data_IF_566343272639
#
_entry.id   IF_566343272639
#
_cell.length_a   1.000
_cell.length_b   1.000
_cell.length_c   1.000
_cell.angle_alpha   90.00
_cell.angle_beta   90.00
_cell.angle_gamma   90.00
#
_symmetry.space_group_name_H-M   'P 1'
#
loop_
_entity.id
_entity.type
_entity.pdbx_description
1 polymer ?
#
# COMPACT_ATOMS: atom_id res chain seq x y z
N UNK A 1 43.06 44.30 36.81
CA UNK A 1 41.69 43.16 36.94
C UNK A 1 41.28 43.06 35.49
N UNK A 2 40.93 41.50 35.01
CA UNK A 2 40.87 41.20 34.08
C UNK A 2 39.28 40.83 34.45
N UNK A 3 39.00 41.00 32.82
CA UNK A 3 37.74 39.88 32.37
C UNK A 3 37.60 40.17 31.02
N UNK A 4 38.30 38.70 30.51
CA UNK A 4 37.94 38.72 28.94
C UNK A 4 36.24 37.75 29.12
N UNK A 5 35.47 38.63 28.19
CA UNK A 5 34.30 37.78 27.99
C UNK A 5 34.21 36.51 26.79
N UNK A 6 34.41 35.62 27.92
CA UNK A 6 34.38 34.10 26.52
C UNK A 6 33.13 34.09 25.59
N UNK A 7 33.43 34.24 24.25
CA UNK A 7 31.74 33.58 23.62
C UNK A 7 31.93 31.88 24.00
N UNK A 8 30.59 31.94 24.45
CA UNK A 8 30.10 30.53 24.76
C UNK A 8 30.35 29.83 23.49
N UNK A 9 30.67 28.49 23.19
CA UNK A 9 30.40 27.83 21.89
C UNK A 9 28.90 27.52 22.16
N UNK A 10 28.39 27.74 21.39
CA UNK A 10 27.48 27.34 20.43
C UNK A 10 27.55 25.83 19.92
N UNK A 11 26.89 25.15 21.25
CA UNK A 11 27.17 23.46 20.87
C UNK A 11 26.16 23.07 19.90
N UNK A 12 25.97 23.07 18.76
CA UNK A 12 25.58 22.57 17.96
C UNK A 12 25.21 21.14 18.34
N UNK A 13 23.71 21.01 19.02
CA UNK A 13 23.55 19.47 19.07
C UNK A 13 23.05 18.60 17.64
N UNK A 14 23.75 19.07 16.91
CA UNK A 14 23.57 17.46 15.95
C UNK A 14 22.63 16.50 16.45
N UNK A 15 21.06 16.86 16.73
CA UNK A 15 19.97 16.02 16.65
C UNK A 15 20.41 15.05 15.00
N UNK A 16 20.75 13.69 15.07
CA UNK A 16 20.98 13.06 14.40
C UNK A 16 19.51 12.31 14.87
N UNK A 17 18.57 12.98 14.53
CA UNK A 17 17.33 11.75 14.27
C UNK A 17 17.45 10.22 13.78
N UNK A 18 17.91 9.38 14.77
CA UNK A 18 18.22 8.42 14.62
C UNK A 18 16.83 7.63 14.30
N UNK A 19 16.36 7.56 12.96
CA UNK A 19 15.67 7.21 12.12
C UNK A 19 15.30 5.67 12.41
N UNK A 20 14.49 5.56 13.07
CA UNK A 20 14.25 3.85 13.95
C UNK A 20 13.70 3.11 12.86
N UNK A 21 14.50 1.80 12.26
CA UNK A 21 14.25 0.74 11.16
C UNK A 21 12.88 0.25 11.61
N UNK A 22 12.41 0.05 10.32
CA UNK A 22 10.55 -0.69 10.70
C UNK A 22 11.13 -1.99 11.32
N UNK A 23 10.16 -2.13 12.38
CA UNK A 23 10.28 -3.11 13.23
C UNK A 23 9.37 -4.38 12.41
N UNK A 24 9.64 -5.76 12.52
CA UNK A 24 9.00 -7.44 12.23
C UNK A 24 7.50 -6.89 13.01
N UNK A 25 6.73 -6.64 13.95
CA UNK A 25 5.97 -6.06 14.49
C UNK A 25 4.95 -4.98 13.67
N UNK A 26 5.63 -4.03 13.54
CA UNK A 26 4.92 -2.72 12.49
C UNK A 26 4.51 -3.64 11.20
N UNK A 27 5.72 -4.34 10.49
CA UNK A 27 5.19 -4.86 9.52
C UNK A 27 4.17 -5.78 9.50
N UNK A 28 3.74 -6.70 10.49
CA UNK A 28 2.49 -7.62 10.50
C UNK A 28 1.09 -6.96 10.98
N UNK A 29 1.53 -5.77 12.13
CA UNK A 29 0.12 -5.10 12.03
C UNK A 29 0.11 -4.46 11.01
N UNK A 30 0.87 -3.51 10.07
CA UNK A 30 0.55 -3.20 8.42
C UNK A 30 -0.43 -4.36 7.86
N UNK A 31 0.27 -5.05 7.35
CA UNK A 31 -0.26 -6.38 6.89
C UNK A 31 -1.44 -6.80 7.34
N UNK A 32 -1.57 -6.78 8.91
CA UNK A 32 -2.70 -7.35 9.22
C UNK A 32 -4.16 -6.49 8.58
N UNK A 33 -3.87 -4.63 8.86
CA UNK A 33 -4.62 -3.75 9.20
C UNK A 33 -5.37 -3.62 7.55
N UNK A 34 -4.18 -3.97 6.43
CA UNK A 34 -4.20 -3.75 4.60
C UNK A 34 -5.21 -4.89 4.48
N UNK A 35 -5.15 -6.03 5.17
CA UNK A 35 -6.20 -7.39 4.62
C UNK A 35 -7.58 -6.80 5.53
N UNK A 36 -7.74 -6.43 6.67
CA UNK A 36 -8.64 -6.08 7.07
C UNK A 36 -9.39 -5.01 6.23
N UNK A 37 -8.82 -4.04 5.61
CA UNK A 37 -9.00 -2.81 4.80
C UNK A 37 -9.94 -3.28 3.49
N UNK A 38 -8.98 -4.32 2.88
CA UNK A 38 -9.16 -5.19 2.07
C UNK A 38 -10.88 -5.81 2.10
N UNK A 39 -11.04 -6.16 3.02
CA UNK A 39 -11.74 -7.62 3.21
C UNK A 39 -13.44 -6.37 3.66
N UNK A 40 -12.75 -5.33 4.32
CA UNK A 40 -13.96 -4.68 4.69
C UNK A 40 -14.58 -3.52 3.46
N UNK A 41 -13.27 -3.36 2.67
CA UNK A 41 -13.99 -2.57 1.25
C UNK A 41 -14.98 -3.51 0.60
N UNK A 42 -14.72 -5.16 0.00
CA UNK A 42 -15.38 -5.80 -0.66
C UNK A 42 -16.05 -6.57 0.04
N UNK A 43 -16.47 -6.39 1.40
CA UNK A 43 -17.68 -6.33 1.90
C UNK A 43 -18.57 -5.22 1.71
N UNK A 44 -18.31 -4.61 1.98
CA UNK A 44 -19.05 -3.05 1.60
C UNK A 44 -19.58 -2.89 0.37
N UNK A 45 -18.84 -2.92 -0.46
CA UNK A 45 -19.42 -2.86 -1.63
C UNK A 45 -20.28 -4.22 -2.19
N UNK A 46 -19.80 -5.30 -1.99
CA UNK A 46 -20.86 -6.40 -2.10
C UNK A 46 -22.02 -6.50 -1.29
N UNK A 47 -22.23 -5.75 -0.27
CA UNK A 47 -23.86 -5.50 -0.11
C UNK A 47 -24.34 -4.41 -1.05
N UNK A 48 -24.05 -3.51 -2.28
CA UNK A 48 -23.97 -2.73 -2.91
C UNK A 48 -24.85 -3.58 -4.31
N UNK A 49 -24.39 -4.76 -3.77
CA UNK A 49 -25.00 -5.56 -5.74
C UNK A 49 -26.15 -5.75 -5.34
N UNK A 50 -27.16 -5.60 -6.86
CA UNK A 50 -28.15 -6.01 -7.07
C UNK A 50 -28.26 -7.25 -8.05
N UNK A 51 -29.51 -7.57 -8.97
CA UNK A 51 -29.66 -8.90 -10.06
C UNK A 51 -29.18 -7.71 -10.79
N UNK A 52 -29.06 -7.04 -11.05
CA UNK A 52 -28.90 -5.64 -12.64
C UNK A 52 -27.87 -5.50 -12.44
N UNK A 53 -26.87 -6.14 -11.76
CA UNK A 53 -24.92 -5.70 -11.86
C UNK A 53 -24.79 -6.52 -12.69
N UNK A 54 -25.34 -7.77 -12.77
CA UNK A 54 -24.95 -9.22 -13.62
C UNK A 54 -25.46 -9.14 -14.81
N UNK A 55 -24.94 -9.99 -15.92
CA UNK A 55 -25.30 -10.38 -17.25
C UNK A 55 -25.74 -11.79 -17.50
N UNK A 56 -26.28 -12.12 -18.34
CA UNK A 56 -25.97 -13.82 -18.94
C UNK A 56 -25.48 -14.00 -20.07
N UNK A 57 -23.96 -14.66 -20.39
CA UNK A 57 -22.91 -14.89 -20.81
C UNK A 57 -23.04 -16.72 -21.06
N UNK A 58 -22.84 -16.65 -22.09
CA UNK A 58 -22.96 -18.52 -22.63
C UNK A 58 -22.09 -19.05 -21.35
N UNK A 59 -21.69 -18.82 -20.97
CA UNK A 59 -20.38 -19.73 -19.78
C UNK A 59 -21.40 -19.08 -17.92
N UNK A 60 -22.55 -18.60 -18.16
CA UNK A 60 -23.78 -18.33 -17.21
C UNK A 60 -23.32 -16.80 -16.59
N UNK A 61 -24.14 -16.62 -15.50
CA UNK A 61 -24.06 -15.52 -14.99
C UNK A 61 -22.84 -14.83 -14.83
N UNK A 62 -22.76 -13.62 -15.17
CA UNK A 62 -21.23 -13.02 -14.61
C UNK A 62 -21.36 -11.67 -14.24
N UNK A 63 -20.73 -10.73 -13.49
CA UNK A 63 -20.68 -9.73 -13.54
C UNK A 63 -20.67 -8.45 -14.74
N UNK A 64 -21.01 -7.44 -15.07
CA UNK A 64 -20.86 -6.45 -16.09
C UNK A 64 -19.78 -6.19 -15.63
N UNK A 65 -19.19 -5.37 -17.07
CA UNK A 65 -17.55 -4.64 -17.03
C UNK A 65 -17.84 -3.68 -16.07
N UNK A 66 -18.47 -2.74 -15.94
CA UNK A 66 -18.46 -1.57 -14.80
C UNK A 66 -17.99 -2.18 -13.55
N UNK A 67 -19.12 -2.87 -12.66
CA UNK A 67 -18.83 -3.89 -11.76
C UNK A 67 -17.53 -4.35 -11.92
N UNK A 68 -16.87 -5.01 -12.53
CA UNK A 68 -15.41 -5.79 -12.15
C UNK A 68 -14.73 -4.61 -11.71
N UNK A 69 -15.11 -3.36 -12.98
CA UNK A 69 -13.74 -1.92 -12.69
C UNK A 69 -13.96 -1.97 -11.18
N UNK A 70 -14.88 -1.47 -10.41
CA UNK A 70 -15.10 -1.57 -9.22
C UNK A 70 -14.13 -2.18 -8.34
N UNK A 71 -14.72 -3.55 -8.23
CA UNK A 71 -13.61 -4.64 -7.90
C UNK A 71 -12.11 -3.74 -7.86
N UNK A 72 -11.69 -4.17 -9.04
CA UNK A 72 -9.94 -3.78 -9.06
C UNK A 72 -9.81 -2.43 -8.31
N UNK A 73 -10.57 -1.33 -8.70
CA UNK A 73 -10.53 -0.44 -8.13
C UNK A 73 -10.20 -0.28 -6.61
N UNK A 74 -10.93 -1.19 -6.13
CA UNK A 74 -10.61 -1.85 -4.41
C UNK A 74 -9.26 -1.86 -4.64
N UNK A 75 -9.24 -3.23 -5.00
CA UNK A 75 -7.80 -3.79 -5.15
C UNK A 75 -6.78 -2.90 -5.39
N UNK A 76 -6.62 -2.06 -6.34
CA UNK A 76 -6.32 -0.90 -6.77
C UNK A 76 -5.44 0.04 -5.72
N UNK A 77 -6.83 0.39 -5.09
CA UNK A 77 -6.60 1.38 -3.80
C UNK A 77 -6.04 0.88 -2.47
N UNK A 78 -6.10 -0.05 -1.82
CA UNK A 78 -5.03 -1.06 -1.37
C UNK A 78 -3.59 -1.03 -1.66
N UNK A 79 -3.57 -1.20 -2.61
CA UNK A 79 -1.96 -1.11 -2.94
C UNK A 79 -1.51 0.29 -3.19
N UNK A 80 -2.17 0.93 -3.59
CA UNK A 80 -1.78 2.26 -3.30
C UNK A 80 -1.78 2.92 -2.16
N UNK A 81 -2.89 2.69 -1.42
CA UNK A 81 -2.19 2.90 0.04
C UNK A 81 -1.44 2.31 0.56
N UNK A 82 -1.15 1.27 0.42
CA UNK A 82 0.46 0.13 1.12
C UNK A 82 1.66 0.78 0.59
N UNK A 83 1.68 1.81 -0.75
CA UNK A 83 2.95 2.03 -1.67
C UNK A 83 2.35 3.45 -0.63
N UNK A 84 2.23 3.80 -0.74
CA UNK A 84 2.25 5.78 -0.04
C UNK A 84 2.51 5.57 1.42
N UNK A 85 2.51 4.71 2.05
CA UNK A 85 2.77 4.16 3.51
C UNK A 85 4.49 3.61 3.46
N UNK A 86 4.62 3.07 2.59
CA UNK A 86 6.40 3.17 2.44
C UNK A 86 7.35 3.77 1.93
N UNK A 87 6.68 4.77 0.71
CA UNK A 87 6.81 6.17 0.70
C UNK A 87 7.23 6.97 1.93
N UNK A 88 6.06 7.11 2.57
CA UNK A 88 6.03 7.69 3.80
C UNK A 88 7.09 7.53 5.03
N UNK A 89 7.67 6.27 5.07
CA UNK A 89 8.34 5.33 5.56
C UNK A 89 10.13 5.37 5.54
N UNK A 90 10.12 5.85 3.93
CA UNK A 90 11.02 5.33 3.13
C UNK A 90 12.66 5.42 3.75
N UNK A 91 12.83 6.39 4.55
CA UNK A 91 13.64 6.91 5.36
C UNK A 91 13.96 5.66 6.73
N UNK A 92 13.00 4.83 7.01
CA UNK A 92 13.22 3.54 7.94
C UNK A 92 13.00 2.66 7.25
N UNK A 93 13.38 2.33 6.01
CA UNK A 93 13.48 1.33 5.19
C UNK A 93 14.72 0.88 4.71
N UNK A 94 15.22 -0.51 4.49
CA UNK A 94 16.86 -0.88 3.78
C UNK A 94 16.96 -0.39 2.38
N UNK A 95 18.07 -0.38 1.96
CA UNK A 95 18.17 0.64 0.80
C UNK A 95 17.93 0.09 -0.12
N UNK A 96 17.81 -1.34 -0.25
CA UNK A 96 16.91 -2.36 -1.07
C UNK A 96 15.63 -2.13 -1.19
N UNK A 97 14.93 -2.02 -0.35
CA UNK A 97 13.58 -1.95 -0.48
C UNK A 97 13.76 -0.39 -0.79
N UNK A 98 14.04 0.80 -0.21
CA UNK A 98 14.08 1.81 -0.72
C UNK A 98 14.39 2.02 -2.33
N UNK A 99 15.29 1.21 -3.35
CA UNK A 99 14.80 0.92 -4.52
C UNK A 99 13.61 0.48 -4.93
N UNK A 100 13.26 -0.39 -4.41
CA UNK A 100 11.52 -0.71 -4.77
C UNK A 100 10.88 0.22 -5.10
N UNK A 101 10.35 1.73 -4.26
CA UNK A 101 10.09 2.00 -4.44
C UNK A 101 10.48 3.36 -5.64
N UNK A 102 11.20 3.66 -6.27
CA UNK A 102 11.06 3.84 -7.33
C UNK A 102 10.81 3.16 -8.93
N UNK A 103 9.96 2.56 -8.42
CA UNK A 103 9.22 1.43 -9.63
C UNK A 103 8.18 0.64 -8.94
N UNK A 104 6.98 1.45 -9.31
CA UNK A 104 5.54 1.37 -9.10
C UNK A 104 5.64 -0.65 -9.06
N UNK A 105 5.78 -1.29 -10.26
CA UNK A 105 5.52 -2.52 -10.82
C UNK A 105 6.48 -3.64 -10.12
N UNK A 106 7.21 -3.09 -9.40
CA UNK A 106 8.55 -3.58 -8.70
C UNK A 106 8.38 -3.98 -7.62
N UNK A 107 7.28 -2.51 -7.01
CA UNK A 107 6.92 -2.49 -5.43
C UNK A 107 5.20 -3.67 -5.59
N UNK A 108 4.67 -4.14 -6.35
CA UNK A 108 3.89 -4.53 -6.89
C UNK A 108 3.89 -6.54 -6.77
N UNK A 109 4.90 -6.31 -7.51
CA UNK A 109 5.75 -7.80 -7.57
C UNK A 109 5.83 -8.27 -6.48
N UNK A 110 7.22 -7.35 -5.25
CA UNK A 110 6.88 -8.01 -4.17
C UNK A 110 6.25 -8.28 -3.19
N UNK A 111 4.55 -7.73 -3.69
CA UNK A 111 3.66 -8.37 -2.88
C UNK A 111 3.34 -9.81 -2.99
N UNK A 112 4.32 -10.07 -3.89
CA UNK A 112 3.83 -11.28 -4.79
C UNK A 112 2.75 -11.30 -5.43
N UNK A 113 2.01 -10.14 -6.30
CA UNK A 113 1.79 -10.29 -7.57
C UNK A 113 2.35 -10.75 -8.74
N UNK A 114 2.08 -11.83 -9.94
CA UNK A 114 2.55 -12.00 -10.75
C UNK A 114 2.16 -10.60 -11.99
N UNK A 115 3.28 -10.33 -12.88
CA UNK A 115 2.60 -9.66 -13.93
C UNK A 115 1.24 -8.29 -13.62
N UNK A 116 1.62 -7.82 -12.55
CA UNK A 116 0.90 -6.98 -11.83
C UNK A 116 -0.59 -7.52 -12.21
N UNK A 117 -1.40 -8.88 -11.65
CA UNK A 117 -2.42 -9.40 -11.56
C UNK A 117 -3.05 -9.65 -10.23
N UNK A 118 -4.27 -9.71 -9.94
CA UNK A 118 -4.87 -9.93 -8.88
C UNK A 118 -5.80 -11.18 -9.15
N UNK A 119 -6.20 -12.62 -9.12
CA UNK A 119 -6.71 -13.14 -9.18
C UNK A 119 -7.41 -13.10 -8.47
N UNK A 120 -8.85 -12.48 -7.91
CA UNK A 120 -10.40 -12.10 -7.90
C UNK A 120 -11.16 -13.52 -7.61
N UNK A 121 -10.74 -14.71 -7.79
CA UNK A 121 -11.87 -15.68 -8.35
C UNK A 121 -12.73 -15.71 -8.40
N UNK A 122 -13.62 -14.26 -9.47
CA UNK A 122 -15.22 -13.90 -9.45
C UNK A 122 -15.01 -14.32 -10.63
N UNK A 123 -14.11 -15.26 -11.63
CA UNK A 123 -14.14 -15.24 -12.95
C UNK A 123 -13.38 -14.22 -14.23
N UNK A 124 -12.93 -13.21 -13.65
CA UNK A 124 -11.85 -12.12 -13.97
C UNK A 124 -10.74 -11.73 -13.08
N UNK A 125 -9.75 -11.25 -14.05
CA UNK A 125 -8.53 -10.73 -13.30
C UNK A 125 -8.59 -9.35 -13.10
N UNK A 126 -7.89 -8.43 -12.36
CA UNK A 126 -7.91 -7.41 -12.25
C UNK A 126 -6.36 -6.80 -12.10
N UNK A 127 -5.74 -6.10 -13.45
CA UNK A 127 -4.37 -5.39 -13.52
C UNK A 127 -4.49 -4.65 -12.44
N UNK A 128 -3.34 -4.50 -11.75
CA UNK A 128 -2.94 -3.05 -11.12
C UNK A 128 -1.97 -2.44 -11.75
N UNK A 129 -1.91 -1.32 -11.61
CA UNK A 129 -1.33 -0.53 -11.86
C UNK A 129 -0.44 0.46 -11.19
#
# INVERSE_FOLDING_TARGET
MMTQAQEAPQQLVSLQDTVQPITQEEIRQGLAAMQQRLNSRIEQWGKTLSRDDFEWTWRGRQMKPAKRQEVCDIFQGVVNEMYQMAVKNKARLSPEDQKLLSNRDLFIEKLGFQNNRVNTQMGFDCRLQ
#
